data_IF_182589182272
#
_entry.id   IF_182589182272
#
_cell.length_a   1.000
_cell.length_b   1.000
_cell.length_c   1.000
_cell.angle_alpha   90.00
_cell.angle_beta   90.00
_cell.angle_gamma   90.00
#
_symmetry.space_group_name_H-M   'P 1'
#
loop_
_entity.id
_entity.type
_entity.pdbx_description
1 polymer ?
#
# COMPACT_ATOMS: atom_id res chain seq x y z
N UNK A 1 -3.10 -26.05 5.73
CA UNK A 1 -3.63 -24.86 5.93
C UNK A 1 -4.63 -25.25 7.20
N UNK A 2 -5.33 -25.79 7.77
CA UNK A 2 -5.57 -25.97 9.04
C UNK A 2 -4.77 -25.69 10.66
N UNK A 3 -3.36 -26.30 10.35
CA UNK A 3 -2.95 -26.02 11.38
C UNK A 3 -2.65 -24.88 11.62
N UNK A 4 -2.05 -24.05 10.67
CA UNK A 4 -1.56 -22.97 10.25
C UNK A 4 -2.95 -22.23 11.10
N UNK A 5 -4.25 -21.86 10.72
CA UNK A 5 -4.87 -20.95 10.68
C UNK A 5 -5.42 -21.42 12.35
N UNK A 6 -5.06 -22.64 12.98
CA UNK A 6 -5.21 -23.09 14.71
C UNK A 6 -3.71 -22.43 15.15
N UNK A 7 -2.93 -22.21 14.50
CA UNK A 7 -1.65 -21.33 15.11
C UNK A 7 -1.95 -19.70 15.30
N UNK A 8 -2.83 -19.18 14.14
CA UNK A 8 -3.43 -17.80 14.37
C UNK A 8 -4.35 -17.49 15.44
N UNK A 9 -4.91 -18.65 15.80
CA UNK A 9 -6.23 -18.09 16.52
C UNK A 9 -5.65 -18.55 17.63
N UNK A 10 -4.42 -19.13 18.18
CA UNK A 10 -4.09 -19.46 19.70
C UNK A 10 -2.68 -18.64 19.20
N UNK A 11 -2.24 -17.69 18.46
CA UNK A 11 -1.37 -16.41 18.47
C UNK A 11 0.21 -17.26 18.74
N UNK A 12 0.53 -18.37 17.90
CA UNK A 12 1.60 -19.15 18.14
C UNK A 12 2.38 -18.84 17.02
N UNK A 13 3.45 -18.40 16.95
CA UNK A 13 4.58 -17.85 15.61
C UNK A 13 4.45 -18.98 14.59
N UNK A 14 3.98 -18.82 13.57
CA UNK A 14 4.75 -19.71 11.91
C UNK A 14 5.90 -19.53 12.26
N UNK A 15 6.57 -20.57 11.32
CA UNK A 15 7.82 -20.97 10.53
C UNK A 15 7.69 -20.51 9.41
N UNK A 16 8.55 -19.74 8.80
CA UNK A 16 8.93 -19.50 7.57
C UNK A 16 8.57 -20.47 6.18
N UNK A 17 8.22 -21.26 6.39
CA UNK A 17 7.46 -22.19 5.58
C UNK A 17 5.90 -22.21 5.51
N UNK A 18 5.38 -22.07 6.97
CA UNK A 18 4.25 -21.83 7.04
C UNK A 18 3.36 -20.49 7.10
N UNK A 19 4.34 -19.37 7.03
CA UNK A 19 4.14 -18.01 6.82
C UNK A 19 4.19 -17.98 5.10
N UNK A 20 5.13 -18.72 4.58
CA UNK A 20 4.84 -18.25 2.90
C UNK A 20 3.71 -19.30 2.45
N UNK A 21 3.36 -20.36 2.76
CA UNK A 21 2.11 -21.47 2.75
C UNK A 21 0.63 -20.58 3.17
N UNK A 22 0.63 -19.56 3.52
CA UNK A 22 -0.54 -18.70 4.25
C UNK A 22 -0.37 -17.21 3.55
N UNK A 23 0.97 -16.24 3.39
CA UNK A 23 0.60 -15.76 2.02
C UNK A 23 0.01 -16.57 0.81
N UNK A 24 0.31 -17.35 0.51
CA UNK A 24 0.10 -17.85 -1.47
C UNK A 24 -1.38 -18.28 -0.87
N UNK A 25 -1.57 -18.94 0.23
CA UNK A 25 -2.88 -18.68 0.37
C UNK A 25 -4.26 -17.72 0.39
N UNK A 26 -3.79 -17.15 1.22
CA UNK A 26 -4.39 -15.31 1.18
C UNK A 26 -4.36 -14.67 -0.32
N UNK A 27 -3.28 -15.24 -1.04
CA UNK A 27 -3.59 -14.21 -2.46
C UNK A 27 -4.54 -15.57 -3.50
N UNK A 28 -4.26 -16.78 -3.27
CA UNK A 28 -4.97 -17.81 -3.79
C UNK A 28 -6.34 -17.90 -3.45
N UNK A 29 -7.09 -17.19 -2.07
CA UNK A 29 -8.34 -16.71 -1.81
C UNK A 29 -9.13 -15.67 -2.48
N UNK A 30 -8.05 -14.54 -2.58
CA UNK A 30 -8.55 -13.33 -2.97
C UNK A 30 -9.12 -13.69 -4.50
N UNK A 31 -8.37 -14.13 -5.37
CA UNK A 31 -8.77 -14.87 -6.70
C UNK A 31 -9.44 -15.67 -6.94
N UNK A 32 -9.90 -16.91 -6.33
CA UNK A 32 -10.75 -17.79 -6.49
C UNK A 32 -12.42 -17.45 -5.52
N UNK A 33 -12.41 -16.75 -4.62
CA UNK A 33 -13.75 -16.65 -3.91
C UNK A 33 -13.52 -15.41 -2.90
N UNK A 34 -14.42 -14.08 -3.35
CA UNK A 34 -14.02 -12.93 -2.57
C UNK A 34 -14.35 -13.31 -1.28
N UNK A 35 -15.70 -13.80 -0.95
CA UNK A 35 -16.59 -14.14 0.08
C UNK A 35 -15.93 -14.87 0.92
N UNK A 36 -15.25 -16.10 0.62
CA UNK A 36 -14.14 -16.55 1.27
C UNK A 36 -13.52 -15.55 1.96
N UNK A 37 -12.65 -15.32 1.32
CA UNK A 37 -11.48 -13.94 1.53
C UNK A 37 -12.18 -12.91 2.43
N UNK A 38 -13.09 -12.30 2.28
CA UNK A 38 -13.85 -11.44 3.49
C UNK A 38 -14.01 -12.31 4.51
N UNK A 39 -14.26 -13.11 4.67
CA UNK A 39 -14.82 -13.85 5.91
C UNK A 39 -12.80 -14.47 6.72
N UNK A 40 -12.19 -14.37 5.83
CA UNK A 40 -11.16 -14.66 6.76
C UNK A 40 -10.18 -13.07 6.50
N UNK A 41 -10.38 -12.16 5.76
CA UNK A 41 -10.05 -11.24 6.11
C UNK A 41 -10.39 -10.41 7.61
N UNK A 42 -12.06 -10.59 7.55
CA UNK A 42 -12.66 -9.78 9.18
C UNK A 42 -12.03 -10.98 10.40
N UNK A 43 -11.62 -12.08 10.12
CA UNK A 43 -11.25 -12.97 11.13
C UNK A 43 -9.68 -12.68 11.54
N UNK A 44 -8.99 -12.63 10.45
CA UNK A 44 -7.58 -12.65 10.59
C UNK A 44 -6.36 -11.53 10.07
N UNK A 45 -7.07 -10.13 9.68
CA UNK A 45 -6.26 -8.87 9.15
C UNK A 45 -5.64 -8.44 10.09
N UNK A 46 -6.32 -8.31 11.71
CA UNK A 46 -5.67 -7.65 12.69
C UNK A 46 -4.61 -8.59 13.52
N UNK A 47 -4.92 -9.48 13.41
CA UNK A 47 -3.86 -11.17 13.50
C UNK A 47 -2.43 -10.67 12.29
N UNK A 48 -2.78 -10.82 11.76
CA UNK A 48 -1.54 -10.24 10.53
C UNK A 48 -0.83 -9.52 10.91
N UNK A 49 -1.65 -8.00 10.99
CA UNK A 49 -1.20 -6.66 11.07
C UNK A 49 -0.17 -6.67 12.56
N UNK A 50 -0.85 -7.55 13.53
CA UNK A 50 -0.06 -7.07 15.34
C UNK A 50 0.76 -8.05 14.82
N UNK A 51 0.87 -9.42 14.35
CA UNK A 51 1.63 -10.26 15.12
C UNK A 51 2.84 -10.53 13.48
N UNK A 52 3.26 -9.75 12.37
CA UNK A 52 3.22 -10.15 11.13
C UNK A 52 3.44 -9.11 10.72
N UNK A 53 2.82 -8.15 10.67
CA UNK A 53 3.08 -6.62 10.24
C UNK A 53 2.78 -7.05 8.33
N UNK A 54 1.85 -8.01 8.10
CA UNK A 54 0.95 -7.99 6.84
C UNK A 54 -0.33 -7.39 6.86
N UNK A 55 -0.44 -6.27 6.15
CA UNK A 55 -1.04 -5.77 5.87
C UNK A 55 -1.96 -6.76 4.62
N UNK A 56 -3.06 -6.92 4.70
CA UNK A 56 -4.15 -7.42 3.52
C UNK A 56 -5.05 -6.62 3.21
N UNK A 57 -6.02 -6.05 2.26
CA UNK A 57 -7.01 -5.09 2.12
C UNK A 57 -8.18 -5.69 1.69
N UNK A 58 -9.04 -5.09 2.40
CA UNK A 58 -10.36 -5.29 2.14
C UNK A 58 -11.38 -5.83 1.10
N UNK A 59 -10.89 -4.94 0.08
CA UNK A 59 -11.01 -4.95 -1.08
C UNK A 59 -9.62 -5.17 -2.38
N UNK A 60 -9.93 -5.82 -3.03
CA UNK A 60 -8.96 -5.74 -4.27
C UNK A 60 -7.91 -4.53 -4.58
N UNK A 61 -9.66 -3.49 -4.72
CA UNK A 61 -8.77 -2.07 -4.99
C UNK A 61 -9.76 -1.28 -3.65
N UNK A 62 -8.98 -0.46 -3.55
CA UNK A 62 -9.11 0.24 -1.95
C UNK A 62 -8.66 1.65 -1.53
N UNK A 63 -8.58 2.15 -0.38
CA UNK A 63 -7.83 3.74 -0.10
C UNK A 63 -6.34 3.91 -1.15
N UNK A 64 -5.51 2.96 -1.17
CA UNK A 64 -4.09 2.86 -2.26
C UNK A 64 -4.62 3.03 -3.46
N UNK A 65 -5.44 2.27 -3.86
CA UNK A 65 -6.14 2.54 -5.34
C UNK A 65 -6.64 3.62 -5.91
N UNK A 66 -7.55 4.33 -4.57
CA UNK A 66 -8.43 5.73 -4.50
C UNK A 66 -7.41 6.75 -4.87
N UNK A 67 -6.65 6.60 -3.76
CA UNK A 67 -4.84 7.40 -3.61
C UNK A 67 -4.79 7.56 -5.25
N UNK A 68 -4.35 6.53 -5.89
CA UNK A 68 -3.29 6.78 -7.09
C UNK A 68 -4.30 6.93 -7.64
N UNK A 69 -5.41 7.01 -7.92
CA UNK A 69 -6.33 7.28 -9.05
C UNK A 69 -6.21 8.58 -9.37
N UNK A 70 -7.12 9.33 -8.10
CA UNK A 70 -6.90 10.80 -7.48
C UNK A 70 -5.81 11.47 -7.67
N UNK A 71 -4.29 11.02 -7.93
CA UNK A 71 -3.35 11.48 -7.62
C UNK A 71 -2.59 11.27 -9.33
N UNK A 72 -2.81 10.93 -10.18
CA UNK A 72 -2.93 11.06 -11.68
C UNK A 72 -4.37 11.37 -12.52
N UNK A 73 -5.19 11.93 -11.72
CA UNK A 73 -6.31 12.38 -12.55
C UNK A 73 -6.59 13.74 -11.16
N UNK A 74 -6.06 14.58 -11.36
CA UNK A 74 -5.94 15.68 -10.30
C UNK A 74 -6.87 16.94 -10.61
N UNK A 75 -7.63 16.87 -12.16
CA UNK A 75 -8.49 17.31 -12.24
C UNK A 75 -10.21 17.15 -11.64
N UNK A 76 -10.16 15.63 -11.51
CA UNK A 76 -11.38 15.22 -10.46
C UNK A 76 -11.22 15.79 -9.33
N UNK A 77 -10.55 16.03 -8.38
CA UNK A 77 -10.19 16.59 -7.43
C UNK A 77 -11.63 17.79 -7.11
N UNK A 78 -11.19 18.83 -7.94
CA UNK A 78 -12.05 19.89 -8.44
C UNK A 78 -13.65 19.91 -8.53
N UNK A 79 -13.97 18.42 -9.36
CA UNK A 79 -14.82 17.86 -9.74
C UNK A 79 -15.93 17.33 -8.73
N UNK A 80 -15.35 16.54 -7.86
CA UNK A 80 -15.73 15.79 -6.84
C UNK A 80 -16.61 16.84 -5.38
N UNK A 81 -15.60 18.09 -5.30
CA UNK A 81 -16.19 19.15 -4.37
C UNK A 81 -17.46 19.41 -4.93
N UNK A 82 -18.01 19.70 -6.26
CA UNK A 82 -18.84 20.08 -6.81
C UNK A 82 -20.31 19.32 -7.27
N UNK A 83 -19.95 17.58 -6.82
CA UNK A 83 -20.66 16.76 -7.53
C UNK A 83 -21.64 15.91 -6.50
N UNK A 84 -22.91 15.93 -6.43
CA UNK A 84 -23.82 14.91 -5.59
C UNK A 84 -23.65 13.41 -5.33
N UNK A 85 -23.13 12.78 -6.30
CA UNK A 85 -22.96 11.72 -6.77
C UNK A 85 -21.58 11.73 -7.77
N UNK A 86 -20.48 11.05 -6.88
CA UNK A 86 -18.99 10.84 -7.63
C UNK A 86 -19.39 9.77 -7.63
N UNK A 87 -19.74 8.16 -7.56
CA UNK A 87 -18.97 7.44 -8.39
C UNK A 87 -19.08 7.28 -9.61
N UNK A 88 -19.81 7.88 -10.38
CA UNK A 88 -19.56 7.65 -11.94
C UNK A 88 -18.22 8.66 -12.37
N UNK A 89 -17.41 9.60 -11.46
CA UNK A 89 -16.22 9.69 -11.48
C UNK A 89 -15.42 9.00 -11.57
N UNK A 90 -15.43 7.53 -10.87
CA UNK A 90 -14.04 6.88 -11.03
C UNK A 90 -14.42 5.58 -11.54
N UNK A 91 -13.39 4.59 -11.81
CA UNK A 91 -13.13 3.79 -12.37
C UNK A 91 -14.37 2.43 -11.54
N UNK A 92 -14.99 1.35 -12.47
CA UNK A 92 -15.96 0.47 -11.65
C UNK A 92 -14.77 -0.88 -10.73
N UNK A 93 -13.93 -0.55 -11.15
CA UNK A 93 -13.10 -1.58 -10.14
C UNK A 93 -12.98 -0.76 -9.03
N UNK A 94 -13.40 0.46 -8.49
CA UNK A 94 -12.95 1.29 -7.47
C UNK A 94 -14.72 1.05 -6.91
N UNK A 95 -15.69 1.30 -7.68
CA UNK A 95 -16.93 1.40 -7.13
C UNK A 95 -17.54 0.01 -5.80
N UNK A 96 -17.23 -1.00 -5.39
CA UNK A 96 -17.42 -1.76 -4.05
C UNK A 96 -16.85 -1.42 -3.22
N UNK A 97 -15.42 -0.87 -3.20
CA UNK A 97 -15.02 0.24 -1.98
C UNK A 97 -15.77 0.99 -1.65
N UNK A 98 -15.91 1.81 -2.87
CA UNK A 98 -16.93 3.70 -2.63
C UNK A 98 -17.91 3.09 -2.07
N UNK A 99 -18.72 2.55 -2.48
CA UNK A 99 -19.94 2.13 -1.74
C UNK A 99 -19.94 1.38 -0.35
N UNK A 100 -18.88 0.97 -0.12
CA UNK A 100 -18.75 0.30 1.67
C UNK A 100 -18.16 1.80 2.02
N UNK A 101 -17.40 2.40 1.53
CA UNK A 101 -17.19 3.84 2.29
C UNK A 101 -18.67 4.56 3.11
N UNK A 102 -19.47 4.30 1.45
CA UNK A 102 -20.81 5.39 1.70
C UNK A 102 -21.66 5.15 2.94
N UNK A 103 -21.72 3.71 2.61
CA UNK A 103 -22.29 2.79 3.54
C UNK A 103 -21.96 3.18 4.85
N UNK A 104 -21.10 3.23 5.43
CA UNK A 104 -20.24 3.72 6.72
C UNK A 104 -20.56 5.26 7.09
N UNK A 105 -20.04 6.19 6.18
CA UNK A 105 -19.91 7.64 6.39
C UNK A 105 -21.27 8.90 6.22
N UNK A 106 -22.09 7.62 5.42
CA UNK A 106 -23.65 8.28 5.36
C UNK A 106 -23.52 9.58 4.20
N UNK A 107 -22.08 9.40 3.82
CA UNK A 107 -22.05 11.16 2.50
C UNK A 107 -20.73 10.64 1.80
N UNK A 108 -20.52 11.39 1.01
CA UNK A 108 -18.76 11.39 0.13
C UNK A 108 -18.13 12.48 0.97
N UNK A 109 -18.46 12.44 2.43
CA UNK A 109 -17.60 13.28 3.11
C UNK A 109 -15.94 12.92 3.42
N UNK A 110 -16.12 12.14 3.61
CA UNK A 110 -14.52 11.32 3.33
C UNK A 110 -14.11 11.39 2.65
N UNK A 111 -14.55 11.60 1.03
CA UNK A 111 -13.86 11.49 0.01
C UNK A 111 -13.16 12.46 -0.26
N UNK A 112 -14.33 13.38 0.01
CA UNK A 112 -14.13 15.60 -0.35
C UNK A 112 -12.89 15.56 0.57
N UNK A 113 -12.57 14.50 2.02
CA UNK A 113 -11.54 15.25 2.63
C UNK A 113 -10.45 15.26 1.91
N UNK A 114 -10.53 13.58 1.81
CA UNK A 114 -8.79 13.13 1.18
C UNK A 114 -8.96 13.95 -0.09
N UNK A 115 -9.73 14.45 -1.00
CA UNK A 115 -9.53 15.14 -2.25
C UNK A 115 -8.58 16.36 -1.58
N UNK A 116 -9.33 17.18 -0.67
CA UNK A 116 -8.77 18.23 -0.65
C UNK A 116 -7.65 18.02 0.32
N UNK A 117 -7.24 17.34 1.15
CA UNK A 117 -5.63 17.06 1.50
C UNK A 117 -5.07 16.90 0.34
N UNK A 118 -5.29 16.41 -0.12
CA UNK A 118 -4.19 16.24 -1.58
C UNK A 118 -4.43 17.15 -2.42
N UNK A 119 -5.28 17.96 -2.75
CA UNK A 119 -5.18 19.13 -3.40
C UNK A 119 -4.19 20.39 -2.82
N UNK A 120 -4.27 20.54 -1.23
CA UNK A 120 -3.45 21.39 -0.42
C UNK A 120 -2.37 20.77 -0.73
N UNK A 121 -1.73 19.22 -0.76
CA UNK A 121 -0.73 18.72 -0.31
C UNK A 121 -0.01 19.30 -2.02
N UNK A 122 -0.31 19.04 -2.95
CA UNK A 122 0.14 19.12 -4.24
C UNK A 122 0.02 20.28 -4.51
N UNK A 123 -0.50 21.77 -3.88
CA UNK A 123 -0.94 22.85 -4.60
C UNK A 123 0.08 23.79 -5.40
N UNK A 124 1.48 23.70 -5.31
CA UNK A 124 2.34 24.23 -5.90
C UNK A 124 3.18 23.75 -7.03
N UNK A 125 2.61 22.03 -7.90
CA UNK A 125 3.13 21.76 -8.51
C UNK A 125 2.53 20.33 -8.49
N UNK A 126 1.34 20.09 -9.23
CA UNK A 126 0.89 18.25 -8.93
C UNK A 126 1.61 17.73 -10.10
N UNK A 127 3.00 17.60 -10.07
CA UNK A 127 3.41 16.39 -11.07
C UNK A 127 4.02 15.48 -10.39
N UNK A 128 3.15 14.25 -10.71
CA UNK A 128 3.87 12.90 -10.21
C UNK A 128 4.45 12.49 -11.37
N UNK A 129 5.79 11.68 -11.41
CA UNK A 129 6.55 11.06 -12.08
C UNK A 129 5.26 10.38 -12.72
N UNK A 130 5.68 9.64 -14.32
CA UNK A 130 4.64 9.53 -15.68
C UNK A 130 4.17 7.68 -14.82
N UNK A 131 3.24 7.24 -15.40
CA UNK A 131 3.00 6.10 -14.73
C UNK A 131 3.75 4.94 -15.92
N UNK A 132 4.74 3.70 -15.04
CA UNK A 132 5.28 3.29 -15.68
C UNK A 132 5.08 2.65 -16.77
N UNK A 133 5.77 1.71 -17.44
CA UNK A 133 5.44 0.99 -18.76
C UNK A 133 5.33 -0.62 -17.63
N UNK A 134 4.26 -1.23 -18.16
CA UNK A 134 4.98 -2.66 -17.31
C UNK A 134 4.36 -3.02 -16.17
N UNK A 135 5.04 -4.27 -15.38
CA UNK A 135 5.40 -4.25 -13.52
C UNK A 135 6.17 -3.57 -12.78
N UNK A 136 6.27 -3.70 -11.90
CA UNK A 136 7.34 -3.34 -11.22
C UNK A 136 8.18 -4.28 -10.52
N UNK A 137 9.32 -4.43 -10.56
CA UNK A 137 10.28 -4.84 -10.12
C UNK A 137 10.13 -5.37 -8.82
N UNK A 138 10.54 -6.20 -8.29
CA UNK A 138 10.82 -6.63 -6.50
C UNK A 138 11.87 -7.14 -6.66
N UNK A 139 13.00 -6.73 -5.53
CA UNK A 139 13.96 -7.18 -5.33
C UNK A 139 14.11 -7.40 -4.20
N UNK A 140 14.40 -8.42 -3.35
CA UNK A 140 14.70 -8.70 -1.78
C UNK A 140 16.16 -9.41 -1.36
N UNK A 141 16.57 -9.05 -0.55
CA UNK A 141 18.05 -9.52 -0.59
C UNK A 141 18.13 -11.09 -0.10
N UNK A 142 18.88 -11.42 -0.85
CA UNK A 142 19.13 -12.99 -1.00
C UNK A 142 18.08 -13.53 -1.69
N UNK A 143 17.49 -12.72 -2.59
CA UNK A 143 16.55 -13.20 -3.62
C UNK A 143 14.92 -14.13 -3.01
N UNK A 144 14.73 -13.89 -1.55
CA UNK A 144 13.78 -14.79 -0.55
C UNK A 144 12.78 -13.78 -0.26
N UNK A 145 11.62 -13.42 -1.39
CA UNK A 145 10.37 -12.17 -0.86
C UNK A 145 10.24 -12.47 0.96
N UNK A 146 9.88 -14.04 1.34
CA UNK A 146 9.24 -14.71 2.43
C UNK A 146 10.32 -14.65 3.77
N UNK A 147 11.49 -14.18 3.78
CA UNK A 147 13.12 -13.92 4.44
C UNK A 147 12.36 -13.17 5.56
N UNK A 148 11.91 -12.23 5.66
CA UNK A 148 11.58 -10.80 5.98
C UNK A 148 10.12 -10.99 6.19
N UNK A 149 9.62 -11.03 7.63
CA UNK A 149 8.02 -11.06 8.10
C UNK A 149 7.46 -9.62 7.36
N UNK A 150 6.53 -9.57 6.83
CA UNK A 150 5.69 -9.00 6.25
C UNK A 150 6.15 -7.58 5.17
N UNK A 151 7.54 -7.66 4.50
CA UNK A 151 8.24 -7.10 3.74
C UNK A 151 7.35 -7.75 2.04
N UNK A 152 7.14 -8.40 1.85
CA UNK A 152 6.63 -9.14 0.59
C UNK A 152 5.28 -8.11 0.47
N UNK A 153 4.45 -8.63 1.24
CA UNK A 153 3.28 -7.35 1.74
C UNK A 153 3.29 -6.01 1.01
N UNK A 154 4.27 -5.38 1.91
CA UNK A 154 4.10 -4.37 1.84
C UNK A 154 5.08 -3.64 0.86
N UNK A 155 6.12 -4.56 0.01
CA UNK A 155 6.13 -4.27 -1.70
C UNK A 155 5.31 -4.39 -2.72
N UNK A 156 4.32 -5.56 -2.11
CA UNK A 156 3.72 -5.03 -3.37
C UNK A 156 2.36 -3.92 -2.63
N UNK A 157 2.19 -3.71 -1.92
CA UNK A 157 0.98 -2.42 -1.67
C UNK A 157 1.94 -1.08 -2.31
N UNK A 158 3.20 -0.91 -2.24
CA UNK A 158 3.73 0.41 -2.85
C UNK A 158 3.75 0.13 -4.45
N UNK A 159 4.12 -1.44 -5.15
CA UNK A 159 4.31 -1.76 -6.14
C UNK A 159 2.72 -1.55 -7.08
N UNK A 160 1.91 -1.17 -6.34
CA UNK A 160 0.20 -0.32 -7.36
C UNK A 160 0.54 1.12 -7.49
N UNK A 161 1.69 1.84 -6.81
CA UNK A 161 1.29 3.09 -7.44
C UNK A 161 2.16 3.22 -8.73
N UNK A 162 1.85 3.61 -9.64
CA UNK A 162 1.88 3.93 -11.28
C UNK A 162 3.52 3.90 -11.46
N UNK A 163 4.02 5.21 -10.67
CA UNK A 163 5.21 5.61 -10.97
C UNK A 163 6.19 4.71 -10.56
N UNK A 164 6.08 3.65 -9.36
CA UNK A 164 7.46 2.88 -9.02
C UNK A 164 7.75 1.57 -9.99
N UNK A 165 9.19 1.60 -10.71
CA UNK A 165 9.62 0.71 -11.28
C UNK A 165 10.40 -0.22 -10.47
N UNK A 166 10.46 -0.30 -9.68
CA UNK A 166 11.42 -1.14 -8.94
C UNK A 166 11.49 -0.62 -7.48
N UNK A 167 11.57 -1.79 -6.61
CA UNK A 167 11.28 -1.78 -5.11
C UNK A 167 12.88 -2.85 -4.52
N UNK A 168 13.76 -2.44 -4.00
CA UNK A 168 14.77 -3.12 -3.57
C UNK A 168 15.40 -2.84 -2.35
N UNK A 169 14.76 -4.11 -1.33
CA UNK A 169 15.42 -4.36 -0.17
C UNK A 169 17.31 -4.45 -0.01
N UNK A 170 17.98 -3.41 0.92
CA UNK A 170 19.30 -3.11 0.63
C UNK A 170 19.81 -3.73 1.71
N UNK A 171 19.53 -3.17 3.29
CA UNK A 171 20.56 -3.83 4.89
C UNK A 171 19.60 -3.81 5.75
N UNK A 172 19.49 -4.89 6.76
CA UNK A 172 19.34 -4.35 7.88
C UNK A 172 19.99 -2.72 8.78
N UNK A 173 19.17 -1.89 9.59
CA UNK A 173 19.82 -0.75 9.70
C UNK A 173 20.79 -1.30 11.22
N UNK A 174 21.72 -0.61 10.97
CA UNK A 174 22.68 -1.68 12.19
C UNK A 174 22.20 -0.71 13.92
N UNK A 175 21.99 0.46 13.91
CA UNK A 175 21.96 1.41 14.98
C UNK A 175 20.56 1.19 15.59
N UNK A 176 19.66 0.30 16.17
CA UNK A 176 18.41 -0.05 16.46
C UNK A 176 16.97 0.02 15.33
N UNK A 177 16.04 -0.10 16.17
CA UNK A 177 14.67 0.16 14.98
C UNK A 177 14.42 1.42 14.92
N UNK A 178 13.80 1.82 13.73
CA UNK A 178 13.85 3.02 13.05
C UNK A 178 12.38 2.95 14.44
N UNK A 179 11.81 4.31 14.96
CA UNK A 179 11.13 4.42 15.47
C UNK A 179 9.26 5.24 15.00
N UNK A 180 9.75 4.72 13.49
CA UNK A 180 8.73 5.12 12.37
C UNK A 180 9.03 4.37 10.89
N UNK A 181 8.37 4.03 10.30
CA UNK A 181 8.60 3.76 8.89
C UNK A 181 8.06 4.70 8.28
N UNK A 182 9.20 5.52 6.91
CA UNK A 182 9.00 6.76 6.63
C UNK A 182 9.72 6.34 4.84
N UNK A 183 9.30 7.58 4.22
CA UNK A 183 9.81 7.47 2.75
C UNK A 183 10.45 8.89 2.86
N UNK A 184 11.57 8.88 2.41
CA UNK A 184 12.42 10.26 1.86
C UNK A 184 13.26 10.17 0.69
N UNK A 185 13.08 11.10 -0.11
CA UNK A 185 14.02 11.40 -1.44
C UNK A 185 15.23 10.95 -1.03
N UNK A 186 15.88 10.66 -2.12
CA UNK A 186 17.64 10.58 -2.25
C UNK A 186 18.19 11.06 -3.22
N UNK A 187 17.53 11.32 -4.47
CA UNK A 187 17.63 12.08 -5.93
C UNK A 187 16.40 12.38 -6.46
N UNK A 188 16.42 12.61 -7.62
CA UNK A 188 15.30 13.00 -8.69
C UNK A 188 14.78 11.59 -9.42
N UNK A 189 15.90 10.70 -9.02
CA UNK A 189 14.75 9.57 -9.59
C UNK A 189 14.94 8.18 -8.46
N UNK A 190 15.01 8.19 -7.15
CA UNK A 190 14.77 7.79 -6.07
C UNK A 190 14.52 7.93 -5.35
N UNK A 191 13.77 7.29 -4.37
CA UNK A 191 13.10 7.33 -2.60
C UNK A 191 13.98 6.20 -2.17
N UNK A 192 14.36 6.51 -1.22
CA UNK A 192 14.74 5.44 0.16
C UNK A 192 13.74 5.56 1.53
N UNK A 193 13.07 4.04 1.73
CA UNK A 193 12.19 3.06 2.87
C UNK A 193 13.01 2.61 3.63
N UNK A 194 11.85 2.93 4.70
CA UNK A 194 12.44 2.34 6.04
C UNK A 194 11.21 1.49 6.44
N UNK A 195 11.61 0.02 6.35
CA UNK A 195 10.63 -0.93 6.91
C UNK A 195 10.61 -1.50 8.14
N UNK A 196 9.67 -1.79 8.80
CA UNK A 196 9.94 -2.00 10.51
C UNK A 196 9.01 -3.48 10.84
N UNK A 197 9.33 -4.33 11.32
CA UNK A 197 9.01 -5.38 11.81
C UNK A 197 9.35 -5.65 13.38
N UNK A 198 8.41 -6.80 13.70
CA UNK A 198 8.63 -7.14 15.19
C UNK A 198 10.17 -7.59 15.57
N UNK A 199 10.90 -7.62 14.72
CA UNK A 199 12.49 -7.81 14.55
C UNK A 199 13.75 -6.68 14.53
N UNK A 200 12.85 -6.12 13.45
CA UNK A 200 14.04 -5.37 13.01
C UNK A 200 13.60 -3.77 12.02
N UNK A 201 14.49 -3.54 11.48
CA UNK A 201 14.29 -2.47 10.44
C UNK A 201 15.10 -2.50 8.86
N UNK A 202 14.18 -2.54 8.19
CA UNK A 202 14.97 -2.99 6.94
C UNK A 202 14.64 -1.37 6.05
N UNK A 203 16.34 -1.18 5.27
CA UNK A 203 16.04 0.17 4.50
C UNK A 203 16.42 -0.44 3.41
N UNK A 204 15.23 0.46 2.12
CA UNK A 204 14.92 -0.08 0.64
C UNK A 204 14.92 1.14 0.02
N UNK A 205 15.13 0.55 -1.12
CA UNK A 205 14.89 1.76 -2.42
C UNK A 205 13.32 1.49 -3.27
N UNK A 206 12.97 3.01 -3.38
CA UNK A 206 12.06 2.82 -4.70
C UNK A 206 12.71 4.02 -5.68
N UNK A 207 12.45 3.02 -6.81
CA UNK A 207 12.83 3.92 -8.13
C UNK A 207 11.45 4.10 -9.09
N UNK A 208 11.85 5.32 -9.02
CA UNK A 208 10.56 6.01 -10.33
C UNK A 208 10.97 5.83 -11.75
N UNK A 209 9.68 6.31 -12.44
CA UNK A 209 9.38 5.76 -13.55
C UNK A 209 10.50 7.28 -13.93
N UNK A 210 10.46 8.43 -13.45
CA UNK A 210 11.12 9.46 -14.18
C UNK A 210 12.38 9.71 -13.09
N UNK A 211 13.67 10.97 -13.98
CA UNK A 211 14.46 11.56 -13.39
C UNK A 211 14.35 13.17 -13.17
N UNK A 212 12.99 13.40 -11.96
CA UNK A 212 12.57 14.65 -11.92
C UNK A 212 12.91 15.35 -10.13
N UNK A 213 13.43 15.96 -9.50
CA UNK A 213 13.57 16.16 -8.37
C UNK A 213 12.20 16.74 -8.05
N UNK A 214 11.16 17.44 -8.58
CA UNK A 214 9.82 17.85 -8.11
C UNK A 214 9.12 16.91 -8.12
N UNK A 215 9.15 15.98 -8.93
CA UNK A 215 8.16 14.57 -9.15
C UNK A 215 8.35 13.71 -8.04
N UNK A 216 9.52 13.52 -8.01
CA UNK A 216 10.33 12.65 -6.17
C UNK A 216 9.60 13.45 -5.32
N UNK A 217 9.98 14.38 -5.02
CA UNK A 217 9.71 15.08 -3.86
C UNK A 217 7.74 15.14 -3.90
N UNK A 218 7.57 15.06 -5.02
CA UNK A 218 5.94 15.11 -4.86
C UNK A 218 5.38 13.47 -4.09
N UNK A 219 5.97 12.41 -5.06
CA UNK A 219 5.68 10.46 -5.02
C UNK A 219 5.82 10.59 -3.46
N UNK A 220 7.32 11.24 -2.92
CA UNK A 220 7.53 10.94 -1.51
C UNK A 220 6.31 11.63 -0.52
N UNK A 221 6.14 12.47 -0.71
CA UNK A 221 4.91 13.29 0.18
C UNK A 221 3.74 12.52 -0.16
N UNK A 222 3.28 12.00 -1.45
CA UNK A 222 1.78 11.08 -1.74
C UNK A 222 2.11 9.89 -1.31
N UNK A 223 3.06 9.41 -1.09
CA UNK A 223 3.39 7.99 -0.39
C UNK A 223 3.41 7.82 1.33
N UNK A 224 4.12 8.94 1.70
CA UNK A 224 3.71 9.14 3.02
C UNK A 224 2.42 9.52 3.82
N UNK A 225 1.87 10.14 2.96
CA UNK A 225 0.66 10.35 3.51
C UNK A 225 -0.50 9.36 3.08
N UNK A 226 -0.37 8.48 2.30
CA UNK A 226 -1.24 6.99 1.75
C UNK A 226 -0.96 6.11 2.49
N UNK A 227 0.48 5.64 2.79
CA UNK A 227 0.66 4.88 3.68
C UNK A 227 0.92 5.15 5.38
N UNK A 228 1.17 6.30 5.73
CA UNK A 228 1.81 6.28 7.21
C UNK A 228 0.49 7.74 8.02
N UNK A 229 0.29 8.69 6.59
CA UNK A 229 -0.88 9.25 7.09
C UNK A 229 -0.47 10.88 7.81
N UNK A 230 1.41 11.05 7.35
CA UNK A 230 2.16 11.95 7.49
C UNK A 230 1.90 13.48 6.40
#
# INVERSE_FOLDING_TARGET
MRTILRKLDGRKTLTEREYQDLLQYIDALGDSSMESYRLFYNRYSEVLWQEYTVYIPKFKHGMDDLLNFLLYHPELMSQIQKTANCLKLFPLELHPYLSYLLEQEQDWALIKKISRSLSRSLSKRPQLPTARKGNAVLKYERGNPYKEIGLKPHFERLARYGFITRLQSYRYLQRGKASQDRISVLDAGRLGGIYTNKEKSIYYYIFLSETDMIKAENACLALNTALYGL
#
